data_IF_300984480844
#
_entry.id   IF_300984480844
#
_cell.length_a   1.000
_cell.length_b   1.000
_cell.length_c   1.000
_cell.angle_alpha   90.00
_cell.angle_beta   90.00
_cell.angle_gamma   90.00
#
_symmetry.space_group_name_H-M   'P 1'
#
loop_
_entity.id
_entity.type
_entity.pdbx_description
1 polymer ?
#
# COMPACT_ATOMS: atom_id res chain seq x y z
N UNK A 1 -23.40 32.72 -19.32
CA UNK A 1 -23.80 32.07 -18.22
C UNK A 1 -22.79 30.98 -18.34
N UNK A 2 -21.52 30.65 -17.81
CA UNK A 2 -20.66 29.81 -17.46
C UNK A 2 -20.79 29.00 -16.16
N UNK A 3 -21.04 27.63 -16.65
CA UNK A 3 -21.33 26.87 -15.55
C UNK A 3 -20.12 26.35 -15.26
N UNK A 4 -19.34 26.56 -14.11
CA UNK A 4 -18.16 25.86 -14.25
C UNK A 4 -18.74 24.68 -13.11
N UNK A 5 -18.91 23.39 -13.73
CA UNK A 5 -18.59 21.91 -13.00
C UNK A 5 -17.74 22.29 -12.25
N UNK A 6 -17.48 22.05 -10.80
CA UNK A 6 -16.64 22.10 -10.01
C UNK A 6 -17.06 20.23 -9.47
N UNK A 7 -16.16 19.26 -9.94
CA UNK A 7 -15.89 18.04 -9.93
C UNK A 7 -15.59 17.83 -7.95
N UNK A 8 -16.61 17.66 -7.36
CA UNK A 8 -16.75 16.91 -6.14
C UNK A 8 -15.10 16.14 -6.24
N UNK A 9 -13.85 16.13 -5.25
CA UNK A 9 -13.38 15.09 -4.95
C UNK A 9 -13.62 13.96 -4.54
N UNK A 10 -13.63 12.96 -4.94
CA UNK A 10 -14.70 11.42 -4.36
C UNK A 10 -14.58 11.48 -2.42
N UNK A 11 -15.39 11.11 -2.04
CA UNK A 11 -15.75 11.48 -1.09
C UNK A 11 -14.80 10.44 -0.06
N UNK A 12 -13.66 10.79 0.36
CA UNK A 12 -12.49 10.40 1.18
C UNK A 12 -13.10 9.09 2.34
N UNK A 13 -14.05 9.91 2.92
CA UNK A 13 -15.05 9.18 4.01
C UNK A 13 -15.74 7.61 3.28
N UNK A 14 -16.21 7.77 2.07
CA UNK A 14 -17.02 7.13 1.30
C UNK A 14 -15.66 5.54 1.16
N UNK A 15 -14.61 6.29 0.49
CA UNK A 15 -13.51 5.37 0.03
C UNK A 15 -12.64 4.71 1.33
N UNK A 16 -13.07 5.61 2.71
CA UNK A 16 -12.33 4.80 4.09
C UNK A 16 -13.06 4.08 4.30
N UNK A 17 -14.58 3.80 4.16
CA UNK A 17 -15.53 2.86 4.87
C UNK A 17 -15.61 1.73 3.78
N UNK A 18 -15.04 1.92 2.25
CA UNK A 18 -14.98 0.58 1.89
C UNK A 18 -13.91 -0.55 1.98
N UNK A 19 -12.61 0.55 2.23
CA UNK A 19 -11.47 -0.40 2.66
C UNK A 19 -11.45 -0.68 3.86
N UNK A 20 -12.26 -0.66 4.49
CA UNK A 20 -12.34 -1.13 6.43
C UNK A 20 -13.65 -2.07 6.69
N UNK A 21 -14.73 -2.04 5.35
CA UNK A 21 -15.53 -3.22 5.23
C UNK A 21 -14.66 -4.10 4.34
N UNK A 22 -13.68 -3.92 3.63
CA UNK A 22 -13.00 -5.02 2.81
C UNK A 22 -12.25 -5.30 4.01
N UNK A 23 -11.43 -5.09 4.54
CA UNK A 23 -10.57 -5.20 5.31
C UNK A 23 -11.41 -6.40 6.73
N UNK A 24 -12.23 -5.99 7.25
CA UNK A 24 -13.34 -6.57 8.29
C UNK A 24 -13.44 -8.30 7.78
N UNK A 25 -13.76 -8.07 6.64
CA UNK A 25 -14.25 -9.34 5.73
C UNK A 25 -13.41 -11.00 5.45
N UNK A 26 -11.55 -10.62 5.68
CA UNK A 26 -10.51 -10.78 5.27
C UNK A 26 -10.17 -11.67 6.49
N UNK A 27 -9.63 -12.98 6.35
CA UNK A 27 -8.79 -13.31 7.85
C UNK A 27 -7.49 -12.80 7.87
N UNK A 28 -6.82 -12.85 8.58
CA UNK A 28 -5.90 -11.98 9.35
C UNK A 28 -4.59 -12.08 8.43
N UNK A 29 -4.58 -13.13 7.70
CA UNK A 29 -3.35 -12.99 6.71
C UNK A 29 -3.60 -12.36 5.61
N UNK A 30 -4.60 -12.27 4.78
CA UNK A 30 -5.15 -11.34 3.93
C UNK A 30 -5.20 -9.82 4.28
N UNK A 31 -5.74 -9.64 5.54
CA UNK A 31 -6.12 -8.23 5.92
C UNK A 31 -4.32 -7.67 6.29
N UNK A 32 -3.98 -8.46 6.72
CA UNK A 32 -2.13 -8.41 7.14
C UNK A 32 -1.55 -7.49 5.01
N UNK A 33 -2.06 -8.59 4.59
CA UNK A 33 -1.65 -8.52 2.91
C UNK A 33 -1.73 -7.88 2.26
N UNK A 34 -3.11 -6.96 2.48
CA UNK A 34 -4.24 -5.82 1.97
C UNK A 34 -3.51 -4.34 2.49
N UNK A 35 -3.52 -4.61 4.05
CA UNK A 35 -3.08 -3.44 4.67
C UNK A 35 -1.61 -2.94 3.78
N UNK A 36 -0.10 -4.13 3.61
CA UNK A 36 1.08 -4.21 3.18
C UNK A 36 0.47 -3.30 1.45
N UNK A 37 -0.23 -4.13 0.89
CA UNK A 37 -0.48 -3.43 -0.48
C UNK A 37 -0.86 -1.65 -0.60
N UNK A 38 -2.05 -1.39 0.03
CA UNK A 38 -2.46 -0.11 0.53
C UNK A 38 -1.26 0.66 0.96
N UNK A 39 -0.30 0.92 1.78
CA UNK A 39 0.77 1.32 2.59
C UNK A 39 1.95 1.20 1.04
N UNK A 40 2.21 0.27 0.37
CA UNK A 40 2.84 0.12 -0.99
C UNK A 40 2.30 0.76 -1.95
N UNK A 41 1.22 1.18 -2.30
CA UNK A 41 0.44 1.64 -3.26
C UNK A 41 0.28 3.61 -2.55
N UNK A 42 0.90 3.56 -1.38
CA UNK A 42 0.84 5.37 -0.76
C UNK A 42 2.14 5.48 -0.76
N UNK A 43 3.44 5.05 -0.70
CA UNK A 43 4.71 5.24 -0.75
C UNK A 43 5.61 5.15 -2.16
N UNK A 44 5.67 4.04 -2.59
CA UNK A 44 5.70 3.69 -3.92
C UNK A 44 6.36 4.88 -4.77
N UNK A 45 7.57 5.04 -5.09
CA UNK A 45 8.31 6.48 -6.09
C UNK A 45 8.08 5.72 -7.72
N UNK A 46 6.60 6.05 -7.55
CA UNK A 46 6.46 5.95 -9.55
C UNK A 46 6.19 4.60 -9.73
N UNK A 47 6.21 4.66 -11.23
CA UNK A 47 5.81 3.11 -12.12
C UNK A 47 6.97 2.32 -12.00
N UNK A 48 6.76 1.34 -12.58
CA UNK A 48 7.82 -0.07 -12.43
C UNK A 48 8.45 -0.26 -11.43
N UNK A 49 8.00 -0.02 -10.02
CA UNK A 49 8.03 -0.17 -9.27
C UNK A 49 7.43 -1.45 -8.47
N UNK A 50 8.68 -2.18 -7.61
CA UNK A 50 8.37 -3.47 -6.85
C UNK A 50 6.97 -3.05 -6.23
N UNK A 51 7.46 -2.26 -5.64
CA UNK A 51 6.33 -1.19 -4.74
C UNK A 51 4.68 -1.10 -5.66
N UNK A 52 4.98 -0.67 -6.47
CA UNK A 52 4.18 -0.26 -7.66
C UNK A 52 3.43 -1.72 -8.13
N UNK A 53 4.31 -2.54 -8.10
CA UNK A 53 3.37 -3.99 -8.88
C UNK A 53 2.95 -4.60 -8.14
N UNK A 54 3.52 -4.75 -6.77
CA UNK A 54 2.71 -5.34 -5.26
C UNK A 54 1.36 -4.70 -5.39
N UNK A 55 1.96 -3.65 -4.69
CA UNK A 55 0.23 -2.61 -4.55
C UNK A 55 -0.75 -2.90 -6.12
N UNK A 56 -0.35 -2.94 -6.96
CA UNK A 56 -1.68 -3.25 -7.83
C UNK A 56 -1.80 -4.72 -8.42
N UNK A 57 -0.90 -6.03 -8.18
CA UNK A 57 -1.13 -6.56 -8.50
C UNK A 57 -1.02 -8.05 -7.18
N UNK A 58 -0.61 -7.62 -6.32
CA UNK A 58 -0.50 -8.81 -4.86
C UNK A 58 1.07 -9.89 -5.45
N UNK A 59 1.65 -9.51 -6.47
CA UNK A 59 2.64 -9.86 -6.75
C UNK A 59 4.25 -9.00 -5.78
N UNK A 60 4.56 -9.77 -5.02
CA UNK A 60 5.63 -9.64 -3.87
C UNK A 60 6.83 -10.16 -4.44
N UNK A 61 7.91 -9.31 -5.47
CA UNK A 61 9.43 -9.37 -5.32
C UNK A 61 9.66 -8.72 -4.18
N UNK A 62 10.12 -9.78 -3.18
CA UNK A 62 10.76 -9.60 -1.94
C UNK A 62 12.20 -8.74 -1.97
N UNK A 63 13.18 -9.33 -2.87
CA UNK A 63 14.73 -8.58 -2.78
C UNK A 63 13.98 -7.44 -3.39
N UNK A 64 13.68 -6.81 -4.82
CA UNK A 64 13.32 -6.06 -4.75
C UNK A 64 12.52 -4.59 -4.38
N UNK A 65 11.55 -4.97 -3.41
CA UNK A 65 11.03 -4.38 -3.17
C UNK A 65 11.89 -3.64 -1.65
N UNK A 66 12.31 -4.57 -0.81
CA UNK A 66 13.35 -4.23 0.05
C UNK A 66 14.72 -3.02 0.14
N UNK A 67 14.93 -3.46 -1.70
CA UNK A 67 16.19 -2.50 -2.14
C UNK A 67 15.56 -1.31 -2.19
N UNK A 68 14.06 -1.19 -2.53
CA UNK A 68 13.06 0.36 -2.64
C UNK A 68 12.84 0.65 -1.41
N UNK A 69 13.02 0.17 -0.53
CA UNK A 69 12.27 0.08 0.65
C UNK A 69 13.35 1.11 1.20
N UNK A 70 14.71 0.54 1.17
CA UNK A 70 15.39 1.16 1.14
C UNK A 70 16.35 2.71 1.13
N UNK A 71 16.05 2.98 -0.36
CA UNK A 71 15.57 4.38 -0.81
C UNK A 71 14.58 5.02 -0.35
N UNK A 72 13.65 4.72 0.46
CA UNK A 72 12.52 5.42 0.30
C UNK A 72 12.63 6.69 1.34
N UNK A 73 12.07 7.88 0.45
CA UNK A 73 12.17 9.25 1.36
C UNK A 73 10.49 9.46 1.68
N UNK A 74 10.29 9.72 2.76
CA UNK A 74 8.92 9.64 3.20
C UNK A 74 9.30 10.62 4.61
N UNK A 75 7.53 11.53 4.63
CA UNK A 75 7.50 12.05 5.90
C UNK A 75 7.65 11.25 7.38
N UNK A 76 7.81 12.19 8.41
CA UNK A 76 8.57 11.41 9.57
C UNK A 76 7.01 10.48 10.07
N UNK A 77 5.65 11.05 9.96
CA UNK A 77 4.42 10.87 10.05
C UNK A 77 4.48 9.18 9.43
N UNK A 78 5.08 9.02 8.03
CA UNK A 78 5.29 7.67 7.22
C UNK A 78 5.87 6.40 7.83
N UNK A 79 6.99 6.72 8.72
CA UNK A 79 7.90 5.82 9.00
C UNK A 79 8.07 4.52 9.31
N UNK A 80 6.50 4.86 10.31
CA UNK A 80 6.15 3.67 10.94
C UNK A 80 5.29 2.95 9.75
N UNK A 81 4.89 3.51 8.55
CA UNK A 81 4.43 2.55 7.80
C UNK A 81 5.20 1.84 6.71
N UNK A 82 6.32 2.50 6.54
CA UNK A 82 7.73 1.91 6.00
C UNK A 82 8.09 0.51 6.73
N UNK A 83 8.42 0.87 7.90
CA UNK A 83 8.66 0.19 8.96
C UNK A 83 7.86 -1.12 9.25
N UNK A 84 6.54 -0.98 9.09
CA UNK A 84 5.71 -2.34 9.18
C UNK A 84 6.09 -3.39 7.51
N UNK A 85 5.69 -2.07 6.32
CA UNK A 85 5.40 -3.11 5.64
C UNK A 85 6.86 -3.54 5.31
N UNK A 86 7.97 -3.32 5.63
CA UNK A 86 9.60 -4.41 5.15
C UNK A 86 9.15 -5.39 6.15
N UNK A 87 8.78 -5.21 7.59
CA UNK A 87 8.52 -6.80 8.10
C UNK A 87 7.43 -6.99 7.61
N UNK A 88 6.72 -7.11 6.77
CA UNK A 88 5.87 -7.71 5.96
C UNK A 88 6.25 -8.50 4.93
N UNK A 89 7.12 -7.92 4.31
CA UNK A 89 8.00 -8.40 3.27
C UNK A 89 8.96 -9.65 3.63
N UNK A 90 9.69 -8.71 4.74
CA UNK A 90 10.83 -9.96 5.41
C UNK A 90 9.97 -11.55 5.62
N UNK A 91 8.80 -11.23 6.51
CA UNK A 91 7.85 -12.45 6.86
C UNK A 91 7.36 -12.93 5.64
N UNK A 92 7.06 -12.38 4.45
CA UNK A 92 6.37 -12.92 3.79
C UNK A 92 7.87 -13.79 2.89
N UNK A 93 8.96 -13.38 3.01
CA UNK A 93 10.26 -13.79 2.16
C UNK A 93 10.71 -15.47 3.30
N UNK A 94 10.72 -15.03 4.36
CA UNK A 94 10.80 -16.19 5.38
C UNK A 94 9.47 -18.00 5.42
N UNK A 95 8.63 -17.11 5.05
CA UNK A 95 7.04 -18.05 4.70
C UNK A 95 7.95 -18.93 3.47
N UNK A 96 8.43 -18.63 2.86
CA UNK A 96 8.80 -19.30 1.31
C UNK A 96 10.25 -20.03 1.60
N UNK A 97 10.47 -20.58 2.53
CA UNK A 97 12.20 -21.21 3.00
C UNK A 97 11.89 -22.31 3.17
#
# INVERSE_FOLDING_TARGET
MNTSTISAAPDQSDRARDIITLLLALDIEDQQTTLARVIAASVHDGPGTALEQFAGTGQLDAARALDEIDDLRVPFEQEAWVDALSRHVIFARGARS
#
